data_IF_456775411668
#
_entry.id   IF_456775411668
#
_cell.length_a   1.000
_cell.length_b   1.000
_cell.length_c   1.000
_cell.angle_alpha   90.00
_cell.angle_beta   90.00
_cell.angle_gamma   90.00
#
_symmetry.space_group_name_H-M   'P 1'
#
loop_
_entity.id
_entity.type
_entity.pdbx_description
1 polymer ?
#
# COMPACT_ATOMS: atom_id res chain seq x y z
N UNK A 1 -11.64 -16.63 -19.42
CA UNK A 1 -10.73 -16.18 -20.35
C UNK A 1 -9.08 -16.47 -20.15
N UNK A 2 -8.08 -16.42 -20.37
CA UNK A 2 -6.54 -16.42 -20.35
C UNK A 2 -5.79 -14.41 -20.54
N UNK A 3 -5.20 -14.19 -19.56
CA UNK A 3 -4.94 -13.07 -19.59
C UNK A 3 -3.78 -12.80 -20.65
N UNK A 4 -4.32 -11.27 -21.43
CA UNK A 4 -3.55 -10.92 -22.64
C UNK A 4 -1.98 -11.00 -22.49
N UNK A 5 -1.08 -10.75 -23.70
CA UNK A 5 0.69 -10.54 -23.15
C UNK A 5 0.61 -8.96 -22.47
N UNK A 6 -0.23 -8.30 -22.43
CA UNK A 6 -0.75 -6.86 -21.88
C UNK A 6 -0.77 -6.62 -20.32
N UNK A 7 -1.79 -7.64 -20.44
CA UNK A 7 -2.30 -7.97 -18.54
C UNK A 7 -1.29 -8.60 -18.23
N UNK A 8 -0.55 -10.10 -18.55
CA UNK A 8 0.27 -10.70 -17.78
C UNK A 8 1.52 -9.49 -17.54
N UNK A 9 2.12 -8.64 -18.58
CA UNK A 9 3.11 -7.48 -18.19
C UNK A 9 3.07 -6.78 -17.40
N UNK A 10 1.44 -6.05 -17.45
CA UNK A 10 1.44 -5.17 -16.18
C UNK A 10 1.38 -6.01 -14.74
N UNK A 11 0.45 -7.01 -14.46
CA UNK A 11 0.69 -8.05 -13.45
C UNK A 11 1.95 -7.81 -12.64
N UNK A 12 2.77 -9.05 -14.01
CA UNK A 12 4.40 -8.56 -13.79
C UNK A 12 4.87 -7.63 -12.14
N UNK A 13 4.67 -6.61 -13.75
CA UNK A 13 5.25 -5.43 -13.06
C UNK A 13 4.96 -4.66 -11.92
N UNK A 14 3.79 -4.97 -11.61
CA UNK A 14 3.03 -4.76 -10.26
C UNK A 14 3.50 -5.48 -9.42
N UNK A 15 4.12 -6.62 -9.08
CA UNK A 15 4.53 -7.93 -8.48
C UNK A 15 5.47 -7.39 -7.93
N UNK A 16 6.54 -6.96 -9.01
CA UNK A 16 7.98 -6.81 -8.92
C UNK A 16 7.99 -5.21 -8.58
N UNK A 17 7.08 -4.19 -8.52
CA UNK A 17 7.23 -3.10 -7.96
C UNK A 17 6.55 -3.00 -6.50
N UNK A 18 5.86 -3.99 -6.49
CA UNK A 18 5.25 -4.24 -5.09
C UNK A 18 6.61 -4.97 -4.09
N UNK A 19 7.01 -5.92 -4.42
CA UNK A 19 8.20 -6.41 -3.65
C UNK A 19 9.27 -5.78 -3.81
N UNK A 20 9.74 -4.94 -4.64
CA UNK A 20 11.00 -4.13 -4.46
C UNK A 20 10.58 -2.99 -3.68
N UNK A 21 9.30 -2.27 -3.44
CA UNK A 21 9.15 -1.45 -2.33
C UNK A 21 8.98 -1.35 -0.98
N UNK A 22 8.67 -3.03 -1.05
CA UNK A 22 8.31 -3.57 0.53
C UNK A 22 10.09 -3.55 1.14
N UNK A 23 10.63 -3.91 -0.06
CA UNK A 23 12.26 -4.83 0.62
C UNK A 23 12.85 -3.35 0.80
N UNK A 24 12.50 -2.85 -0.37
CA UNK A 24 13.32 -0.95 0.26
C UNK A 24 13.01 -0.39 1.46
N UNK A 25 11.33 -0.51 1.89
CA UNK A 25 10.69 0.25 2.96
C UNK A 25 11.47 -0.60 4.16
N UNK A 26 11.36 -1.94 3.90
CA UNK A 26 11.80 -3.00 5.83
C UNK A 26 13.32 -2.61 5.22
N UNK A 27 14.15 -2.45 4.60
CA UNK A 27 15.77 -2.37 4.43
C UNK A 27 16.01 -0.75 5.45
N UNK A 28 15.25 0.22 5.12
CA UNK A 28 15.44 1.77 5.74
C UNK A 28 14.55 1.43 7.14
N UNK A 29 13.56 0.87 7.26
CA UNK A 29 13.30 0.79 8.75
C UNK A 29 13.54 -0.07 9.66
N UNK A 30 14.68 -0.94 8.96
CA UNK A 30 15.42 -1.58 10.41
C UNK A 30 16.66 -1.26 10.53
N UNK A 31 16.97 -0.40 9.22
CA UNK A 31 17.97 0.26 9.59
C UNK A 31 18.89 0.84 10.54
N UNK A 32 19.97 0.73 11.67
CA UNK A 32 19.93 0.57 13.17
C UNK A 32 19.26 0.75 14.36
N UNK A 33 18.01 0.02 14.14
CA UNK A 33 17.45 -0.91 14.63
C UNK A 33 18.26 -2.23 15.75
N UNK A 34 18.32 -2.23 16.64
CA UNK A 34 18.96 -3.65 17.20
C UNK A 34 18.30 -3.58 18.69
N UNK A 35 18.52 -4.94 19.19
CA UNK A 35 17.64 -5.67 18.63
C UNK A 35 16.06 -5.33 19.47
N UNK A 36 15.88 -4.76 20.01
CA UNK A 36 14.55 -3.72 20.49
C UNK A 36 13.62 -3.11 19.64
N UNK A 37 12.88 -3.91 19.08
CA UNK A 37 11.34 -3.45 17.98
C UNK A 37 11.28 -1.53 19.13
N UNK A 38 11.73 -0.42 18.31
CA UNK A 38 11.41 0.69 18.67
C UNK A 38 10.98 1.63 18.03
N UNK A 39 9.60 1.97 17.79
CA UNK A 39 8.81 2.76 17.21
C UNK A 39 9.40 4.40 17.12
N UNK A 40 10.11 4.74 17.91
CA UNK A 40 10.50 6.28 18.04
C UNK A 40 11.67 6.23 16.97
N UNK A 41 12.29 5.46 17.16
CA UNK A 41 14.15 5.55 16.14
C UNK A 41 13.51 5.44 14.79
N UNK A 42 14.42 5.83 14.29
CA UNK A 42 14.83 5.53 12.90
C UNK A 42 13.94 6.33 11.84
N UNK A 43 14.01 6.68 10.75
CA UNK A 43 13.50 7.41 9.60
C UNK A 43 11.82 7.46 9.08
N UNK A 44 11.26 6.04 9.20
CA UNK A 44 10.14 5.94 9.19
C UNK A 44 9.51 5.51 10.68
N UNK A 45 8.43 6.86 11.42
CA UNK A 45 8.10 6.82 12.95
C UNK A 45 6.65 5.72 13.02
N UNK A 46 6.73 5.11 13.85
CA UNK A 46 5.63 4.04 14.31
C UNK A 46 5.51 2.43 13.74
N UNK A 47 4.97 1.76 13.52
CA UNK A 47 4.60 0.08 13.50
C UNK A 47 4.98 0.06 11.73
N UNK A 48 5.57 -0.49 11.00
CA UNK A 48 5.73 -1.11 9.77
C UNK A 48 4.84 -2.81 9.89
N UNK A 49 3.79 -2.77 8.52
CA UNK A 49 3.34 -3.56 8.55
C UNK A 49 3.62 -4.24 7.00
N UNK A 50 4.46 -4.96 6.64
CA UNK A 50 4.80 -5.22 5.12
C UNK A 50 3.59 -6.34 4.79
N UNK A 51 3.65 -6.30 3.68
CA UNK A 51 2.69 -7.03 2.17
C UNK A 51 3.61 -8.07 2.32
N UNK A 52 4.69 -8.15 1.94
CA UNK A 52 5.43 -9.24 0.90
C UNK A 52 5.00 -10.60 1.26
N UNK A 53 5.22 -10.55 0.18
CA UNK A 53 4.44 -12.06 -0.39
C UNK A 53 3.16 -12.64 -0.56
N UNK A 54 2.25 -11.19 -0.73
CA UNK A 54 0.90 -11.17 -0.89
C UNK A 54 1.02 -10.50 -2.74
N UNK A 55 1.69 -10.32 -2.68
CA UNK A 55 1.40 -9.57 -4.13
C UNK A 55 1.11 -10.09 -5.31
N UNK A 56 0.68 -11.55 -5.48
CA UNK A 56 -0.30 -12.05 -6.50
C UNK A 56 -1.72 -12.00 -6.32
N UNK A 57 -1.84 -11.59 -4.79
CA UNK A 57 -3.45 -11.49 -4.82
C UNK A 57 -3.81 -10.16 -4.58
N UNK A 58 -3.26 -8.74 -4.61
CA UNK A 58 -3.67 -7.55 -4.45
C UNK A 58 -3.68 -7.62 -6.22
N UNK A 59 -2.57 -8.02 -6.88
CA UNK A 59 -2.71 -7.58 -9.10
C UNK A 59 -3.74 -8.37 -8.71
N UNK A 60 -3.83 -9.45 -8.76
CA UNK A 60 -4.32 -10.64 -9.65
C UNK A 60 -6.50 -9.81 -9.47
N UNK A 61 -6.69 -9.62 -8.06
CA UNK A 61 -7.63 -8.52 -7.69
C UNK A 61 -7.81 -6.97 -8.82
N UNK A 62 -7.17 -6.86 -8.38
CA UNK A 62 -6.59 -5.29 -9.13
C UNK A 62 -6.80 -5.20 -10.69
N UNK A 63 -6.44 -6.54 -11.30
CA UNK A 63 -6.48 -6.85 -12.70
C UNK A 63 -7.45 -7.04 -13.47
N UNK A 64 -8.41 -6.92 -12.50
CA UNK A 64 -10.51 -7.25 -12.92
C UNK A 64 -11.03 -5.71 -12.82
N UNK A 65 -10.26 -4.89 -11.99
CA UNK A 65 -10.71 -4.13 -11.38
C UNK A 65 -11.05 -2.32 -12.70
N UNK A 66 -12.26 -1.86 -12.60
CA UNK A 66 -12.73 -0.83 -13.26
C UNK A 66 -11.51 0.34 -12.82
N UNK A 67 -11.60 1.49 -13.46
CA UNK A 67 -10.52 2.88 -12.40
C UNK A 67 -11.52 3.37 -11.27
N UNK A 68 -13.27 3.13 -11.74
CA UNK A 68 -13.89 3.85 -10.70
C UNK A 68 -14.16 2.59 -9.59
N UNK A 69 -13.68 1.43 -9.39
CA UNK A 69 -13.83 0.90 -8.56
C UNK A 69 -13.41 1.20 -6.95
N UNK A 70 -13.93 1.29 -6.11
CA UNK A 70 -12.92 1.40 -4.72
C UNK A 70 -12.66 0.29 -4.40
N UNK A 71 -11.72 0.57 -3.78
CA UNK A 71 -10.34 -0.69 -2.98
C UNK A 71 -10.27 0.12 -1.72
N UNK A 72 -10.93 -1.21 -0.88
CA UNK A 72 -10.28 -0.77 0.50
C UNK A 72 -9.75 -1.66 1.28
N UNK A 73 -8.69 -1.44 1.82
CA UNK A 73 -7.63 -2.67 2.36
C UNK A 73 -7.40 -3.09 4.07
N UNK A 74 -6.28 -3.53 4.68
CA UNK A 74 -6.15 -3.73 5.57
C UNK A 74 -5.21 -2.93 6.26
N UNK A 75 -4.20 -3.04 7.02
CA UNK A 75 -3.21 -2.44 8.08
C UNK A 75 -2.33 -2.73 7.18
N UNK A 76 -2.41 -4.20 6.01
CA UNK A 76 -1.17 -4.08 5.03
C UNK A 76 -1.53 -4.02 3.41
N UNK A 77 -1.63 -2.59 3.44
CA UNK A 77 -2.05 -2.17 2.02
C UNK A 77 -1.37 -1.82 1.04
N UNK A 78 0.12 -1.98 0.92
CA UNK A 78 0.55 -0.96 0.11
C UNK A 78 1.06 -2.02 -1.21
N UNK A 79 0.92 -3.30 -1.22
CA UNK A 79 0.99 -3.87 -2.79
C UNK A 79 -0.77 -3.65 -3.06
N UNK A 80 -1.71 -3.85 -2.91
CA UNK A 80 -3.04 -2.99 -2.67
C UNK A 80 -2.99 -1.46 -3.72
N UNK A 81 -2.57 -0.91 -2.75
CA UNK A 81 -2.44 0.57 -3.39
C UNK A 81 -1.64 0.69 -4.70
N UNK A 82 -0.05 0.00 -5.16
CA UNK A 82 0.39 -0.11 -6.23
C UNK A 82 -0.25 -0.62 -7.32
N UNK A 83 -0.59 -1.85 -7.07
CA UNK A 83 -1.75 -2.10 -8.04
C UNK A 83 -3.41 -1.44 -8.05
N UNK A 84 -3.73 -0.72 -7.30
CA UNK A 84 -4.34 -0.04 -7.44
C UNK A 84 -4.25 1.90 -8.39
N UNK A 85 -2.75 1.75 -8.11
CA UNK A 85 -2.06 3.18 -8.68
C UNK A 85 -2.21 4.23 -7.89
N UNK A 86 -1.94 4.10 -6.93
CA UNK A 86 -1.60 4.89 -6.05
C UNK A 86 0.04 5.45 -6.43
N UNK A 87 0.27 6.77 -6.68
CA UNK A 87 1.33 7.25 -6.49
C UNK A 87 2.49 6.73 -5.73
N UNK A 88 3.62 6.38 -6.02
CA UNK A 88 4.35 5.91 -5.19
C UNK A 88 5.25 6.82 -4.65
N UNK A 89 5.36 8.19 -4.85
CA UNK A 89 6.66 9.20 -4.64
C UNK A 89 5.32 9.78 -3.19
N UNK A 90 4.14 9.91 -3.67
CA UNK A 90 3.07 10.13 -2.75
C UNK A 90 2.92 9.23 -1.60
N UNK A 91 3.19 8.14 -1.68
CA UNK A 91 3.07 6.72 -0.62
C UNK A 91 4.35 6.69 0.01
N UNK A 92 5.33 6.67 -0.47
CA UNK A 92 6.60 6.82 0.26
C UNK A 92 6.66 7.84 1.70
N UNK A 93 6.37 9.14 0.57
CA UNK A 93 6.21 10.39 1.67
C UNK A 93 4.99 10.15 2.78
N UNK A 94 4.23 9.79 2.24
CA UNK A 94 3.28 9.29 3.60
C UNK A 94 3.29 8.23 4.50
N UNK A 95 4.48 7.25 4.45
CA UNK A 95 4.93 6.14 5.36
C UNK A 95 6.05 7.20 5.70
N UNK A 96 6.89 7.80 4.99
CA UNK A 96 8.25 8.26 5.73
C UNK A 96 7.38 9.80 6.75
N UNK A 97 6.52 10.05 7.05
CA UNK A 97 5.49 11.27 7.65
C UNK A 97 5.90 12.79 6.83
N UNK A 98 5.96 12.73 5.88
CA UNK A 98 6.20 14.13 4.91
C UNK A 98 5.01 14.38 4.97
N UNK A 99 4.84 15.97 4.63
CA UNK A 99 3.48 16.58 4.65
C UNK A 99 2.97 16.79 2.57
N UNK A 100 4.29 16.01 1.65
CA UNK A 100 3.70 15.93 0.52
C UNK A 100 3.23 14.20 0.47
N UNK A 101 2.95 13.78 1.55
CA UNK A 101 2.55 12.07 1.47
C UNK A 101 0.70 12.37 1.10
N UNK A 102 -0.23 11.28 0.76
CA UNK A 102 -1.18 11.28 0.79
C UNK A 102 -2.05 12.47 1.63
N UNK A 103 -2.04 12.24 3.04
CA UNK A 103 -2.77 12.58 3.60
C UNK A 103 -1.72 13.83 4.62
N UNK A 104 -0.33 14.00 4.26
CA UNK A 104 0.09 15.36 5.04
C UNK A 104 0.75 14.61 5.67
N UNK A 105 1.32 13.07 5.27
CA UNK A 105 2.42 12.55 6.56
C UNK A 105 1.47 12.47 7.88
N UNK A 106 0.12 12.31 8.20
CA UNK A 106 -0.45 11.58 9.18
C UNK A 106 -0.74 10.68 9.38
N UNK A 107 -1.07 10.23 8.08
CA UNK A 107 -1.58 8.37 7.93
C UNK A 107 -0.82 7.39 8.45
N UNK A 108 0.98 7.80 8.00
CA UNK A 108 1.58 6.53 8.15
C UNK A 108 1.95 5.21 7.17
N UNK A 109 2.21 4.21 7.78
CA UNK A 109 2.32 2.99 6.48
C UNK A 109 0.98 2.13 6.38
N UNK A 110 -0.10 2.53 7.42
CA UNK A 110 -1.07 1.84 7.66
C UNK A 110 -2.84 2.37 7.28
N UNK A 111 -2.74 3.59 6.94
CA UNK A 111 -3.70 4.12 6.77
C UNK A 111 -3.39 5.34 4.98
N UNK A 112 -3.20 4.50 4.41
CA UNK A 112 -2.97 5.27 3.03
C UNK A 112 -4.36 5.68 2.57
N UNK A 113 -4.98 6.52 1.82
CA UNK A 113 -6.15 7.10 0.97
C UNK A 113 -5.47 8.01 0.22
N UNK A 114 -6.18 8.07 -1.20
CA UNK A 114 -5.91 8.28 -2.55
C UNK A 114 -7.21 8.26 -3.32
N UNK A 115 -7.61 9.82 -3.14
CA UNK A 115 -8.84 9.54 -3.98
C UNK A 115 -9.11 9.74 -4.96
N UNK A 116 -8.03 10.09 -6.28
CA UNK A 116 -7.84 10.11 -7.22
C UNK A 116 -7.85 8.57 -7.90
N UNK A 117 -7.60 7.54 -7.19
CA UNK A 117 -7.65 6.15 -7.62
C UNK A 117 -8.44 5.17 -6.85
N UNK A 118 -9.62 5.91 -5.87
CA UNK A 118 -10.58 5.17 -4.98
C UNK A 118 -9.98 4.29 -4.28
N UNK A 119 -8.69 4.58 -3.13
CA UNK A 119 -7.92 3.97 -2.38
C UNK A 119 -7.95 4.30 -0.97
N UNK A 120 -8.28 3.37 -0.22
CA UNK A 120 -8.32 3.68 1.29
C UNK A 120 -7.58 2.69 1.54
N UNK A 121 -7.41 2.75 3.11
CA UNK A 121 -6.98 1.46 4.07
C UNK A 121 -6.72 1.84 5.52
N UNK A 122 -7.10 0.60 6.61
CA UNK A 122 -7.61 1.07 7.57
C UNK A 122 -6.79 0.15 8.55
N UNK A 123 -6.32 0.84 9.79
CA UNK A 123 -5.31 -0.01 10.83
C UNK A 123 -6.44 -1.41 11.39
N UNK A 124 -7.79 -0.92 11.26
CA UNK A 124 -8.42 -1.68 12.24
C UNK A 124 -9.22 -2.95 11.69
N UNK A 125 -8.90 -4.18 11.99
CA UNK A 125 -9.95 -4.90 11.19
C UNK A 125 -11.01 -4.60 10.89
N UNK A 126 -11.63 -5.11 9.49
CA UNK A 126 -12.81 -5.28 9.31
C UNK A 126 -13.52 -3.67 9.11
N UNK A 127 -12.87 -2.52 9.59
CA UNK A 127 -13.33 -1.13 9.10
C UNK A 127 -13.36 -0.69 8.38
N UNK A 128 -13.18 -1.07 7.16
CA UNK A 128 -12.91 -0.91 5.64
C UNK A 128 -13.77 -1.60 5.04
N UNK A 129 -14.49 -2.23 5.79
CA UNK A 129 -15.82 -2.84 5.20
C UNK A 129 -17.02 -1.65 4.98
N UNK A 130 -17.07 -0.97 5.75
CA UNK A 130 -17.75 0.15 5.91
C UNK A 130 -18.00 1.44 4.89
N UNK A 131 -17.12 1.88 4.37
CA UNK A 131 -16.58 2.46 3.52
C UNK A 131 -16.96 1.62 2.09
N UNK A 132 -16.71 0.44 1.82
CA UNK A 132 -16.90 -0.15 0.75
C UNK A 132 -18.37 -0.14 0.17
N UNK A 133 -19.16 0.02 1.58
CA UNK A 133 -20.43 -0.22 1.20
C UNK A 133 -21.61 1.06 1.14
N UNK A 134 -20.74 1.85 2.11
CA UNK A 134 -21.35 3.22 2.22
C UNK A 134 -21.15 4.42 0.91
N UNK A 135 -20.48 4.04 0.12
CA UNK A 135 -20.24 4.87 -1.42
C UNK A 135 -21.10 4.94 -2.15
N UNK A 136 -22.44 5.15 -2.07
CA UNK A 136 -23.41 5.37 -2.47
C UNK A 136 -24.00 7.23 -2.85
#
# INVERSE_FOLDING_TARGET
>A
MAPTQQEQHWMYRNMVTSRKFEETIAGIYFEGKTPVFSMADGPIPGEMHLSDGQEPVAVGVCAHLNPDDVVTATHRPHHQAIAKGVDLDKMAAEIFGKKTGLSGGRGGPMHLFDKDVNFACTGINAQGMWPAVGDE
#
